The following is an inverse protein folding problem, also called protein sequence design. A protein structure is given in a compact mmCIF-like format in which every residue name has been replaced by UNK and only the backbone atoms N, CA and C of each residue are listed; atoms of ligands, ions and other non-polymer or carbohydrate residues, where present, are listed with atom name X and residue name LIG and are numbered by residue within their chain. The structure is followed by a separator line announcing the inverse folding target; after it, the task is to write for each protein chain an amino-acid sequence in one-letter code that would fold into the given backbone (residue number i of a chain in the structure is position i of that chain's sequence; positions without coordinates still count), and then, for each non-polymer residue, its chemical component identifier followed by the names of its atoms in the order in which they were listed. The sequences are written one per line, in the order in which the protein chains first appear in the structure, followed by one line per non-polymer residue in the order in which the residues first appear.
data_IF_054850589727
#
_entry.id   IF_054850589727
#
_cell.length_a   1.000
_cell.length_b   1.000
_cell.length_c   1.000
_cell.angle_alpha   90.00
_cell.angle_beta   90.00
_cell.angle_gamma   90.00
#
_symmetry.space_group_name_H-M   'P 1'
#
loop_
_entity.id
_entity.type
_entity.pdbx_description
1 polymer ?
#
# COMPACT_ATOMS: atom_id res chain seq x y z
N UNK A 1 9.58 -33.48 -30.15
CA UNK A 1 10.19 -33.74 -31.53
C UNK A 1 10.84 -32.53 -31.97
N UNK A 2 11.93 -32.83 -31.95
CA UNK A 2 12.67 -31.16 -33.07
C UNK A 2 11.52 -30.89 -33.92
N UNK A 3 11.79 -29.80 -34.53
CA UNK A 3 11.30 -29.55 -35.78
C UNK A 3 12.25 -30.03 -36.70
N UNK A 4 11.39 -30.22 -38.01
CA UNK A 4 12.38 -30.82 -39.03
C UNK A 4 12.03 -29.75 -40.30
N UNK A 5 13.63 -29.54 -40.67
CA UNK A 5 13.41 -28.67 -41.70
C UNK A 5 12.94 -28.94 -43.31
N UNK A 6 12.39 -27.96 -44.03
CA UNK A 6 12.09 -28.63 -45.67
C UNK A 6 13.14 -27.91 -46.31
N UNK A 7 13.62 -28.69 -48.08
CA UNK A 7 13.81 -28.25 -48.99
C UNK A 7 12.83 -27.49 -49.48
N UNK A 8 11.73 -27.10 -48.95
CA UNK A 8 10.75 -25.69 -49.59
C UNK A 8 10.38 -24.79 -48.36
N UNK A 9 10.43 -23.89 -48.97
CA UNK A 9 10.10 -22.53 -48.09
C UNK A 9 8.51 -23.36 -47.44
N UNK A 10 8.43 -22.69 -46.27
CA UNK A 10 7.12 -22.68 -45.32
C UNK A 10 6.63 -21.99 -44.62
N UNK A 11 5.21 -21.82 -44.62
CA UNK A 11 5.10 -21.15 -43.45
C UNK A 11 4.19 -21.62 -42.07
N UNK A 12 4.55 -21.72 -41.15
CA UNK A 12 4.48 -22.71 -39.66
C UNK A 12 4.01 -21.74 -39.00
N UNK A 13 2.43 -22.25 -38.18
CA UNK A 13 1.60 -21.18 -37.00
C UNK A 13 3.25 -21.67 -35.78
N UNK A 14 3.82 -20.03 -35.14
CA UNK A 14 4.74 -20.51 -34.25
C UNK A 14 3.81 -19.70 -32.98
N UNK A 15 4.56 -20.13 -31.73
CA UNK A 15 4.43 -19.33 -30.72
C UNK A 15 5.48 -18.68 -29.92
N UNK A 16 5.47 -17.91 -30.09
CA UNK A 16 6.42 -17.02 -29.39
C UNK A 16 7.07 -16.49 -27.85
N UNK A 17 8.06 -16.52 -27.81
CA UNK A 17 8.61 -16.59 -26.43
C UNK A 17 9.82 -15.49 -25.88
N UNK A 18 9.36 -15.08 -24.37
CA UNK A 18 10.09 -14.03 -23.88
C UNK A 18 11.67 -14.58 -23.87
N UNK A 19 12.61 -14.11 -24.23
CA UNK A 19 13.91 -13.82 -24.61
C UNK A 19 14.83 -14.41 -23.15
N UNK A 20 14.34 -13.92 -21.84
CA UNK A 20 14.57 -14.20 -20.74
C UNK A 20 14.21 -15.37 -19.87
N UNK A 21 12.37 -15.73 -20.41
CA UNK A 21 12.28 -16.54 -19.04
C UNK A 21 11.35 -17.44 -19.89
N UNK A 22 11.32 -17.51 -21.46
CA UNK A 22 10.49 -18.71 -22.37
C UNK A 22 9.39 -18.42 -21.82
N UNK A 23 8.57 -17.20 -21.53
CA UNK A 23 7.28 -17.12 -21.46
C UNK A 23 6.63 -16.89 -22.89
N UNK A 24 5.33 -17.42 -22.79
CA UNK A 24 4.62 -17.31 -23.75
C UNK A 24 3.97 -16.02 -24.28
N UNK A 25 4.39 -15.45 -25.29
CA UNK A 25 3.86 -14.06 -25.62
C UNK A 25 3.09 -13.30 -26.74
N UNK A 26 2.70 -14.47 -27.27
CA UNK A 26 1.61 -14.41 -28.24
C UNK A 26 2.22 -15.58 -29.64
N UNK A 27 0.87 -16.07 -29.72
CA UNK A 27 0.79 -16.87 -31.62
C UNK A 27 1.32 -15.98 -32.96
N UNK A 28 1.72 -16.50 -33.73
CA UNK A 28 1.75 -15.53 -35.39
C UNK A 28 2.20 -16.81 -36.04
N UNK A 29 2.65 -16.25 -37.22
CA UNK A 29 3.10 -17.31 -38.40
C UNK A 29 4.20 -16.87 -38.95
N UNK A 30 5.11 -17.88 -39.18
CA UNK A 30 6.57 -17.73 -39.28
C UNK A 30 6.64 -18.12 -40.74
N UNK A 31 7.58 -17.17 -41.76
CA UNK A 31 7.84 -17.86 -43.21
C UNK A 31 9.23 -18.45 -42.80
N UNK A 32 9.32 -20.12 -43.30
CA UNK A 32 10.69 -20.55 -43.06
C UNK A 32 11.51 -20.89 -44.42
N UNK A 33 12.17 -20.30 -44.62
CA UNK A 33 13.37 -20.83 -45.82
C UNK A 33 13.68 -21.97 -46.00
N UNK A 34 13.84 -22.80 -47.50
CA UNK A 34 14.41 -24.40 -47.42
C UNK A 34 15.64 -24.31 -46.36
N UNK A 35 15.96 -25.17 -46.03
CA UNK A 35 17.43 -25.68 -45.32
C UNK A 35 17.39 -24.78 -43.74
N UNK A 36 16.05 -24.45 -43.71
CA UNK A 36 16.95 -23.01 -42.29
C UNK A 36 15.26 -23.74 -40.82
N UNK A 37 15.51 -23.00 -40.03
CA UNK A 37 15.10 -23.34 -38.49
C UNK A 37 14.32 -22.51 -38.11
N UNK A 38 13.34 -22.87 -37.44
CA UNK A 38 12.43 -21.37 -36.53
C UNK A 38 13.49 -20.60 -36.03
N UNK A 39 12.60 -19.25 -36.18
CA UNK A 39 13.11 -18.14 -35.32
C UNK A 39 13.77 -18.16 -33.91
N UNK A 40 15.00 -17.78 -33.50
CA UNK A 40 14.84 -17.88 -31.97
C UNK A 40 13.98 -17.79 -31.03
N UNK A 41 13.46 -18.09 -29.86
CA UNK A 41 12.67 -17.71 -29.25
C UNK A 41 11.79 -18.17 -29.67
N UNK A 42 11.09 -18.97 -30.18
CA UNK A 42 9.77 -19.77 -30.44
C UNK A 42 9.39 -20.94 -30.42
N UNK A 43 8.55 -21.79 -30.61
CA UNK A 43 8.16 -23.39 -30.97
C UNK A 43 7.06 -23.61 -32.19
N UNK A 44 6.96 -24.49 -32.40
CA UNK A 44 5.99 -24.81 -33.32
C UNK A 44 4.95 -25.91 -32.14
N UNK A 45 5.37 -25.99 -31.32
CA UNK A 45 4.73 -26.82 -30.16
C UNK A 45 3.45 -25.77 -29.45
N UNK A 46 2.09 -26.35 -29.63
CA UNK A 46 0.80 -25.47 -29.32
C UNK A 46 0.92 -25.55 -27.69
N UNK A 47 0.83 -24.24 -27.11
CA UNK A 47 0.55 -24.22 -25.41
C UNK A 47 -0.77 -24.73 -25.10
N UNK A 48 -0.73 -25.28 -24.02
CA UNK A 48 -1.84 -25.84 -23.29
C UNK A 48 -2.90 -24.49 -22.69
N UNK A 49 -4.41 -24.81 -23.23
CA UNK A 49 -5.19 -23.71 -22.51
C UNK A 49 -4.54 -23.23 -20.96
N UNK A 50 -4.58 -21.87 -21.02
CA UNK A 50 -3.67 -21.03 -20.23
C UNK A 50 -4.99 -20.41 -19.13
N UNK A 51 -5.01 -20.85 -17.98
CA UNK A 51 -6.04 -20.45 -17.35
C UNK A 51 -6.12 -18.90 -16.74
N UNK A 52 -6.98 -18.20 -16.27
CA UNK A 52 -6.66 -16.92 -15.23
C UNK A 52 -5.39 -17.05 -14.36
N UNK A 53 -4.64 -15.95 -14.38
CA UNK A 53 -3.82 -15.85 -13.15
C UNK A 53 -2.31 -16.74 -13.31
N UNK A 54 -2.09 -16.96 -14.89
CA UNK A 54 -1.15 -18.31 -15.37
C UNK A 54 -0.48 -17.96 -16.72
N UNK A 55 0.40 -18.42 -16.34
CA UNK A 55 1.61 -18.19 -17.53
C UNK A 55 2.10 -19.58 -17.97
N UNK A 56 2.15 -19.68 -19.36
CA UNK A 56 2.96 -21.34 -19.96
C UNK A 56 3.99 -20.33 -20.07
N UNK A 57 5.23 -21.33 -19.53
CA UNK A 57 6.83 -21.05 -19.77
C UNK A 57 7.05 -22.61 -20.78
N UNK A 58 7.97 -22.03 -21.60
CA UNK A 58 7.91 -23.67 -22.67
C UNK A 58 9.79 -23.88 -22.19
N UNK A 59 9.81 -25.10 -22.09
CA UNK A 59 11.26 -25.71 -22.01
C UNK A 59 11.76 -26.10 -22.89
N UNK A 60 12.92 -26.14 -23.53
CA UNK A 60 13.39 -26.39 -24.59
C UNK A 60 14.28 -27.55 -24.17
N UNK A 61 14.71 -27.97 -23.23
CA UNK A 61 15.39 -29.57 -23.12
C UNK A 61 14.48 -30.78 -23.04
N UNK A 62 13.08 -30.54 -22.69
CA UNK A 62 12.35 -31.57 -22.41
C UNK A 62 10.84 -31.20 -23.66
N UNK A 63 11.00 -30.36 -24.13
CA UNK A 63 10.05 -29.34 -25.42
C UNK A 63 8.59 -29.52 -25.15
N UNK A 64 8.69 -28.80 -23.49
CA UNK A 64 7.00 -29.25 -23.30
C UNK A 64 7.01 -27.81 -22.33
N UNK A 65 5.35 -27.51 -21.95
CA UNK A 65 5.09 -26.73 -21.41
C UNK A 65 5.05 -26.89 -20.59
N UNK A 66 5.22 -25.51 -19.42
CA UNK A 66 4.75 -25.61 -17.58
C UNK A 66 4.19 -24.51 -17.57
N UNK A 67 2.65 -24.57 -17.06
CA UNK A 67 1.86 -23.70 -16.56
C UNK A 67 2.56 -23.29 -14.97
N UNK A 68 2.87 -21.89 -14.80
CA UNK A 68 2.83 -21.83 -13.67
C UNK A 68 2.06 -20.67 -13.55
N UNK A 69 1.69 -20.32 -12.24
CA UNK A 69 0.36 -18.95 -11.58
C UNK A 69 1.67 -17.87 -11.48
N UNK A 70 0.69 -16.79 -12.19
CA UNK A 70 1.22 -15.57 -12.41
C UNK A 70 -0.05 -14.80 -12.24
N UNK A 71 0.25 -13.37 -10.72
CA UNK A 71 -0.64 -12.40 -10.75
C UNK A 71 -0.16 -11.40 -11.35
N UNK A 72 0.99 -11.49 -11.99
CA UNK A 72 1.11 -10.05 -12.62
C UNK A 72 0.12 -9.07 -13.05
N UNK A 73 0.26 -7.73 -12.43
CA UNK A 73 -0.86 -6.60 -13.02
C UNK A 73 -1.43 -6.71 -11.60
N UNK A 74 -2.47 -7.48 -11.17
CA UNK A 74 -2.79 -7.57 -10.05
C UNK A 74 -2.37 -6.44 -8.91
N UNK A 75 -3.86 -5.99 -8.18
CA UNK A 75 -3.27 -5.60 -7.19
C UNK A 75 -4.35 -6.16 -5.95
N UNK A 76 -2.96 -6.62 -4.75
CA UNK A 76 -3.87 -7.21 -3.40
C UNK A 76 -3.47 -6.29 -2.32
N UNK A 77 -3.99 -6.63 -0.97
CA UNK A 77 -3.50 -5.85 0.31
C UNK A 77 -3.27 -6.50 1.36
N UNK A 78 -2.09 -5.80 1.70
CA UNK A 78 -1.56 -7.17 2.95
C UNK A 78 -2.63 -6.79 3.94
N UNK A 79 -2.81 -8.26 4.59
CA UNK A 79 -3.61 -8.22 5.37
C UNK A 79 -3.46 -8.33 6.97
N UNK A 80 -1.97 -7.73 7.38
CA UNK A 80 -1.55 -6.88 8.54
C UNK A 80 -1.93 -5.66 8.61
N UNK A 81 -1.54 -4.81 7.58
CA UNK A 81 -1.56 -2.73 7.11
C UNK A 81 -2.52 -3.20 6.41
N UNK A 82 -3.18 -3.44 6.14
CA UNK A 82 -4.21 -2.97 4.48
C UNK A 82 -3.65 -1.91 3.55
N UNK A 83 -2.42 -2.00 3.37
CA UNK A 83 -1.10 -1.80 2.38
C UNK A 83 -1.24 -2.13 0.89
N UNK A 84 -2.15 -1.43 -0.33
CA UNK A 84 -1.55 -1.81 -1.42
C UNK A 84 -0.51 -2.36 -2.09
N UNK A 85 -0.11 -3.84 -2.76
CA UNK A 85 0.38 -4.35 -3.42
C UNK A 85 0.49 -4.46 -4.71
N UNK A 86 1.25 -3.81 -5.83
CA UNK A 86 0.73 -4.49 -6.89
C UNK A 86 1.99 -5.37 -7.31
N UNK A 87 1.21 -6.73 -8.09
CA UNK A 87 2.02 -8.16 -8.16
C UNK A 87 2.73 -7.67 -9.72
N UNK A 88 4.27 -7.38 -9.67
CA UNK A 88 4.82 -6.69 -10.64
C UNK A 88 5.71 -8.49 -11.17
N UNK A 89 6.03 -9.46 -10.08
CA UNK A 89 7.22 -10.31 -10.55
C UNK A 89 5.84 -11.44 -10.77
N UNK A 90 6.34 -12.86 -11.54
CA UNK A 90 5.77 -14.08 -11.77
C UNK A 90 5.88 -14.99 -10.89
N UNK A 91 4.83 -15.17 -10.64
CA UNK A 91 4.59 -16.34 -8.83
C UNK A 91 3.18 -16.11 -8.12
N UNK A 92 3.32 -17.30 -7.40
CA UNK A 92 1.59 -16.99 -7.06
C UNK A 92 2.14 -15.81 -6.31
N UNK A 93 0.70 -15.44 -5.37
CA UNK A 93 0.13 -14.21 -4.73
C UNK A 93 1.51 -14.88 -3.29
N UNK A 94 1.76 -13.36 -2.73
CA UNK A 94 2.62 -13.44 -1.60
C UNK A 94 1.82 -14.12 -0.24
N UNK A 95 2.28 -14.57 0.62
CA UNK A 95 1.65 -14.94 1.90
C UNK A 95 1.21 -13.61 2.78
N UNK A 96 -0.29 -13.66 3.25
CA UNK A 96 -0.60 -12.69 4.19
C UNK A 96 -1.31 -11.28 2.84
N UNK A 97 -2.27 -11.85 1.95
CA UNK A 97 -2.25 -11.05 1.01
C UNK A 97 -4.06 -11.43 0.91
N UNK A 98 -4.73 -10.29 0.46
CA UNK A 98 -6.10 -10.37 -0.21
C UNK A 98 -6.44 -9.34 -1.31
N UNK A 99 -7.53 -9.99 -1.95
CA UNK A 99 -7.81 -8.93 -3.34
C UNK A 99 -8.66 -8.18 -3.03
N UNK A 100 -9.48 -8.36 -1.61
CA UNK A 100 -10.40 -7.34 -0.99
C UNK A 100 -9.58 -6.42 -0.58
N UNK A 101 -10.10 -4.80 -1.01
CA UNK A 101 -9.79 -3.49 -0.12
C UNK A 101 -10.00 -3.28 1.06
N UNK A 102 -9.54 -3.16 2.19
CA UNK A 102 -9.95 -2.15 2.93
C UNK A 102 -11.28 -1.11 2.95
N UNK A 103 -12.26 -0.90 3.47
CA UNK A 103 -12.73 -0.08 3.03
C UNK A 103 -12.96 1.45 4.14
N UNK A 104 -11.89 1.86 5.05
CA UNK A 104 -12.06 2.45 6.26
C UNK A 104 -10.72 2.10 6.72
N UNK A 105 -9.88 3.67 7.44
CA UNK A 105 -9.01 3.97 8.05
C UNK A 105 -8.36 2.80 9.27
N UNK A 106 -9.33 1.99 9.99
CA UNK A 106 -9.12 1.64 11.56
C UNK A 106 -9.52 0.32 11.25
N UNK A 107 -9.08 -0.74 10.37
CA UNK A 107 -9.42 -1.94 9.62
C UNK A 107 -8.02 -3.01 10.17
N UNK A 108 -9.03 -4.07 10.38
CA UNK A 108 -8.24 -5.68 10.35
C UNK A 108 -8.89 -6.65 9.67
N UNK A 109 -7.97 -7.26 9.27
CA UNK A 109 -8.22 -8.81 8.70
C UNK A 109 -8.94 -9.64 9.59
N UNK A 110 -10.00 -10.12 9.94
CA UNK A 110 -10.41 -11.32 10.76
C UNK A 110 -9.92 -12.62 10.42
N UNK A 111 -9.40 -12.83 9.08
CA UNK A 111 -9.49 -14.19 8.41
C UNK A 111 -10.27 -14.28 7.23
N UNK A 112 -11.13 -13.39 6.81
CA UNK A 112 -12.05 -13.20 5.91
C UNK A 112 -12.34 -11.93 5.23
N UNK A 113 -12.75 -10.90 6.07
CA UNK A 113 -13.23 -9.95 6.00
C UNK A 113 -12.09 -8.65 6.40
N UNK A 114 -12.01 -7.40 6.02
CA UNK A 114 -11.66 -6.37 6.99
C UNK A 114 -12.62 -6.01 7.87
N UNK A 115 -12.58 -6.06 9.09
CA UNK A 115 -13.09 -5.35 9.74
C UNK A 115 -12.98 -4.30 11.10
N UNK A 116 -13.90 -3.33 11.55
CA UNK A 116 -13.54 -2.61 12.09
C UNK A 116 -12.84 -2.91 13.21
N UNK A 117 -11.56 -2.09 13.24
CA UNK A 117 -10.48 -2.26 14.51
C UNK A 117 -10.80 -0.65 15.45
N UNK A 118 -12.10 -0.97 16.57
CA UNK A 118 -12.84 0.01 17.56
C UNK A 118 -11.17 0.36 18.47
N UNK A 119 -10.35 -0.82 19.13
CA UNK A 119 -9.34 -0.73 19.62
C UNK A 119 -8.06 0.34 18.72
N UNK A 120 -7.85 0.23 17.64
CA UNK A 120 -7.54 0.94 16.90
C UNK A 120 -7.88 2.71 16.17
N UNK A 121 -9.10 3.14 16.18
CA UNK A 121 -9.65 3.73 15.81
C UNK A 121 -9.68 4.42 17.59
N UNK A 122 -10.34 4.19 18.87
CA UNK A 122 -10.36 4.26 20.08
C UNK A 122 -8.54 4.83 20.73
N UNK A 123 -7.60 4.35 20.09
CA UNK A 123 -6.43 5.02 20.24
C UNK A 123 -6.01 6.03 19.83
N UNK A 124 -6.21 5.69 18.57
CA UNK A 124 -5.87 7.16 17.29
C UNK A 124 -6.67 8.57 17.78
N UNK A 125 -7.62 8.68 18.21
CA UNK A 125 -8.51 9.42 19.11
C UNK A 125 -8.20 10.01 20.32
N UNK A 126 -7.42 8.72 21.42
CA UNK A 126 -7.07 9.08 22.40
C UNK A 126 -5.82 10.42 21.93
N UNK A 127 -4.92 9.74 20.92
CA UNK A 127 -3.53 10.16 20.54
C UNK A 127 -3.84 11.68 20.25
N UNK A 128 -4.96 11.79 19.42
CA UNK A 128 -4.79 13.04 18.85
C UNK A 128 -5.63 14.48 19.97
N UNK A 129 -6.21 13.72 21.23
CA UNK A 129 -6.96 14.44 21.87
C UNK A 129 -5.56 14.40 23.29
N UNK A 130 -4.90 14.23 23.40
CA UNK A 130 -3.40 14.14 23.98
C UNK A 130 -2.79 15.22 23.12
N UNK A 131 -2.31 15.08 21.81
CA UNK A 131 -2.13 16.25 21.15
C UNK A 131 -2.34 17.49 21.31
N UNK A 132 -3.88 17.25 21.00
CA UNK A 132 -4.58 19.06 21.29
C UNK A 132 -4.24 19.15 22.97
N UNK A 133 -4.19 19.05 23.48
CA UNK A 133 -4.32 19.00 25.04
C UNK A 133 -2.95 20.22 25.31
N UNK A 134 -1.77 19.32 24.58
CA UNK A 134 -0.11 19.30 25.02
C UNK A 134 -0.08 20.75 23.86
N UNK A 135 -0.96 20.85 22.86
CA UNK A 135 -0.59 22.53 21.89
C UNK A 135 -1.41 23.70 22.69
N UNK A 136 -2.54 22.61 23.30
CA UNK A 136 -3.07 24.48 24.07
C UNK A 136 -2.71 24.47 25.33
N UNK A 137 -1.80 23.65 26.09
CA UNK A 137 -0.85 23.63 27.50
C UNK A 137 0.42 24.56 27.24
N UNK A 138 1.04 24.29 25.58
CA UNK A 138 1.87 25.49 25.27
C UNK A 138 1.41 26.77 24.60
N UNK A 139 0.46 26.80 24.56
CA UNK A 139 0.04 28.08 23.96
C UNK A 139 -0.44 28.94 25.01
N UNK A 140 -0.95 28.41 26.07
CA UNK A 140 -1.16 28.97 27.20
C UNK A 140 0.28 29.45 28.21
N UNK A 141 0.68 28.60 27.50
CA UNK A 141 2.25 28.76 28.72
C UNK A 141 3.03 29.85 27.67
N UNK A 142 3.18 30.02 26.67
CA UNK A 142 3.35 30.69 26.21
C UNK A 142 2.70 32.64 26.27
N UNK A 143 1.31 32.26 26.32
CA UNK A 143 0.82 33.79 26.99
C UNK A 143 0.99 34.21 28.15
N UNK A 144 1.54 33.05 29.61
CA UNK A 144 1.62 33.32 30.39
C UNK A 144 2.94 33.89 30.75
N UNK A 145 4.03 33.32 29.81
CA UNK A 145 5.15 33.76 30.25
C UNK A 145 5.54 35.13 30.24
N UNK A 146 5.32 35.75 28.96
CA UNK A 146 5.44 37.14 29.18
C UNK A 146 4.42 38.26 30.14
N UNK A 147 3.59 37.85 30.44
CA UNK A 147 2.71 38.74 30.98
C UNK A 147 3.16 38.28 32.82
N UNK A 148 3.26 37.25 32.87
CA UNK A 148 4.18 36.70 34.55
C UNK A 148 5.25 38.04 34.82
N UNK A 149 6.39 37.92 33.27
CA UNK A 149 7.69 38.79 34.04
C UNK A 149 7.20 40.20 34.10
N UNK A 150 6.28 40.87 33.41
CA UNK A 150 5.57 42.20 33.35
C UNK A 150 4.90 42.03 35.07
N UNK A 151 4.30 41.06 35.38
CA UNK A 151 3.88 41.34 36.98
C UNK A 151 5.39 41.34 37.82
N UNK A 152 6.37 40.38 37.65
CA UNK A 152 7.21 39.88 38.41
C UNK A 152 8.34 41.19 38.39
N UNK A 153 8.35 42.18 37.09
CA UNK A 153 9.23 43.40 37.07
C UNK A 153 8.16 44.92 37.45
N UNK A 154 7.12 44.40 38.18
CA UNK A 154 5.90 45.63 38.86
C UNK A 154 5.54 46.30 37.98
N UNK A 155 5.86 45.75 36.90
CA UNK A 155 5.31 47.14 35.16
C UNK A 155 4.09 46.74 34.38
N UNK A 156 3.67 45.71 35.37
CA UNK A 156 1.93 44.90 34.54
C UNK A 156 1.31 45.86 34.52
N UNK A 157 0.11 46.26 33.18
CA UNK A 157 -0.99 47.05 33.48
C UNK A 157 -2.34 45.82 34.62
N UNK A 158 -3.34 46.73 34.74
CA UNK A 158 -4.05 46.08 35.39
C UNK A 158 -5.23 45.23 34.16
N UNK A 159 -4.60 45.57 32.78
CA UNK A 159 -5.52 44.48 32.13
C UNK A 159 -5.04 43.09 31.62
N UNK A 160 -3.35 43.11 31.55
CA UNK A 160 -2.14 42.36 31.87
C UNK A 160 -2.21 41.39 32.93
N UNK A 161 -2.76 41.48 34.20
CA UNK A 161 -3.11 41.20 35.33
C UNK A 161 -4.24 40.39 35.34
N UNK A 162 -5.26 40.87 34.55
CA UNK A 162 -6.24 40.19 34.58
C UNK A 162 -6.15 38.80 33.46
N UNK A 163 -5.46 39.48 32.29
CA UNK A 163 -5.51 38.06 31.64
C UNK A 163 -4.06 37.46 31.89
N UNK A 164 -3.74 37.44 32.79
CA UNK A 164 -2.60 36.51 33.48
C UNK A 164 -3.68 35.62 34.37
N UNK A 165 -4.91 36.15 34.49
CA UNK A 165 -5.22 35.18 35.56
C UNK A 165 -6.25 34.19 34.63
N UNK A 166 -6.93 34.79 33.74
CA UNK A 166 -7.43 34.02 32.88
C UNK A 166 -6.68 32.89 32.38
N UNK A 167 -5.34 33.40 31.59
CA UNK A 167 -4.97 32.07 31.36
C UNK A 167 -3.85 31.35 31.94
N UNK A 168 -4.08 31.52 33.30
CA UNK A 168 -3.50 30.77 34.47
C UNK A 168 -4.72 29.89 34.42
N UNK A 169 -5.73 30.40 35.08
CA UNK A 169 -7.16 29.22 34.73
C UNK A 169 -7.90 28.31 33.67
N UNK A 170 -7.34 28.79 32.58
CA UNK A 170 -7.49 28.47 31.29
C UNK A 170 -6.53 27.32 31.27
N UNK A 171 -5.01 27.24 31.88
CA UNK A 171 -4.30 26.15 31.51
C UNK A 171 -4.29 25.18 32.68
N UNK A 172 -5.27 25.35 33.32
CA UNK A 172 -5.58 24.23 34.45
C UNK A 172 -6.84 24.15 33.86
N UNK A 173 -7.69 24.16 33.64
CA UNK A 173 -8.80 23.60 33.27
C UNK A 173 -8.81 22.78 31.56
N UNK A 174 -7.42 22.97 31.02
CA UNK A 174 -7.03 22.41 29.87
C UNK A 174 -6.24 21.01 30.39
N UNK A 175 -5.41 21.04 31.56
CA UNK A 175 -4.76 20.34 32.11
C UNK A 175 -5.73 19.57 32.69
N UNK A 176 -6.96 19.50 33.26
CA UNK A 176 -7.77 19.08 34.11
C UNK A 176 -9.00 17.92 32.93
N UNK A 177 -8.77 18.40 31.55
CA UNK A 177 -9.72 17.55 30.73
C UNK A 177 -9.67 16.48 30.47
N UNK A 178 -10.50 15.32 30.43
CA UNK A 178 -9.94 14.29 30.44
C UNK A 178 -10.35 13.61 28.60
N UNK A 179 -8.95 13.07 28.16
CA UNK A 179 -8.77 13.06 26.68
C UNK A 179 -9.84 11.79 26.33
N UNK A 180 -9.78 10.97 27.29
CA UNK A 180 -11.43 9.97 26.32
C UNK A 180 -12.27 10.32 25.93
N UNK A 181 -12.71 11.71 26.61
CA UNK A 181 -13.72 11.91 26.19
C UNK A 181 -13.79 13.73 26.12
N UNK A 182 -13.32 14.47 25.46
CA UNK A 182 -12.43 16.19 25.66
C UNK A 182 -13.79 16.75 25.86
N UNK A 183 -13.72 17.66 26.45
CA UNK A 183 -14.26 18.97 26.75
C UNK A 183 -13.75 20.16 26.73
N UNK A 184 -13.18 20.82 25.62
CA UNK A 184 -12.31 21.87 25.82
C UNK A 184 -12.38 23.05 26.20
N UNK A 185 -11.99 23.84 27.28
CA UNK A 185 -12.74 24.96 27.93
C UNK A 185 -12.52 25.97 26.54
N UNK A 186 -12.91 27.60 26.42
CA UNK A 186 -12.82 28.53 25.62
C UNK A 186 -11.21 29.21 25.64
N UNK A 187 -10.84 29.49 24.59
CA UNK A 187 -9.61 30.16 24.57
C UNK A 187 -9.95 31.62 25.56
N UNK A 188 -9.11 31.92 25.89
CA UNK A 188 -9.50 33.43 26.89
C UNK A 188 -8.49 34.25 25.75
N UNK A 189 -9.20 35.38 25.79
CA UNK A 189 -9.34 36.95 24.49
C UNK A 189 -7.91 37.34 25.15
#
# INVERSE_FOLDING_TARGET
MAFKMSEQAQTIKIYNLRSDTNEFIGAGDAYIPPHTGLPANCTDIVPPEIPASHIAVFDFETQTWSLKEDHRGETVYDITTGNQIYISEPGPLPENVTSVSPDGEYQKWDGKAWVKDEAAEIAAQLREAEGTKNRLLQMASGKIGPLQDAVDLNIATDDEKAQLDEWKKYRVQVNRVDTSSPDWPDIPR
#
